data_IF_087921967967
#
_entry.id   IF_087921967967
#
_cell.length_a   1.000
_cell.length_b   1.000
_cell.length_c   1.000
_cell.angle_alpha   90.00
_cell.angle_beta   90.00
_cell.angle_gamma   90.00
#
_symmetry.space_group_name_H-M   'P 1'
#
loop_
_entity.id
_entity.type
_entity.pdbx_description
1 polymer ?
#
# COMPACT_ATOMS: atom_id res chain seq x y z
N UNK A 1 11.10 -3.14 -10.75
CA UNK A 1 9.85 -2.38 -9.24
C UNK A 1 10.46 -3.20 -8.07
N UNK A 2 10.75 -2.46 -6.86
CA UNK A 2 10.87 -2.90 -5.52
C UNK A 2 9.79 -4.06 -5.32
N UNK A 3 10.24 -5.00 -3.70
CA UNK A 3 9.45 -5.85 -4.16
C UNK A 3 9.27 -5.99 -2.35
N UNK A 4 9.46 -5.57 -1.75
CA UNK A 4 9.86 -5.37 -0.05
C UNK A 4 10.53 -4.11 0.37
N UNK A 5 9.63 -3.44 1.37
CA UNK A 5 9.92 -2.54 2.27
C UNK A 5 10.01 -2.77 3.41
N UNK A 6 11.37 -1.93 4.42
CA UNK A 6 11.72 -2.70 5.98
C UNK A 6 11.92 -0.87 6.24
N UNK A 7 11.11 -0.84 7.03
CA UNK A 7 11.46 0.54 7.82
C UNK A 7 11.96 0.33 9.34
N UNK A 8 12.88 -0.98 9.07
CA UNK A 8 13.01 -1.77 10.59
C UNK A 8 12.96 -1.57 11.62
N UNK A 9 11.47 -2.27 11.36
CA UNK A 9 10.25 -2.62 12.59
C UNK A 9 10.85 -4.02 12.31
N UNK A 10 10.06 -4.81 13.44
CA UNK A 10 9.74 -6.11 13.45
C UNK A 10 9.06 -6.63 12.26
N UNK A 11 8.52 -6.11 11.49
CA UNK A 11 6.79 -6.17 10.24
C UNK A 11 7.90 -5.76 9.06
N UNK A 12 8.34 -7.11 7.71
CA UNK A 12 8.59 -6.98 7.32
C UNK A 12 7.41 -6.79 5.90
N UNK A 13 7.04 -5.88 4.81
CA UNK A 13 6.57 -5.66 4.02
C UNK A 13 6.92 -5.80 2.77
N UNK A 14 5.66 -5.54 1.63
CA UNK A 14 5.76 -5.33 0.38
C UNK A 14 5.25 -3.86 -0.05
N UNK A 15 6.12 -3.62 -1.54
CA UNK A 15 5.88 -2.37 -2.00
C UNK A 15 4.41 -2.20 -2.72
N UNK A 16 3.46 -1.48 -2.75
CA UNK A 16 2.58 -1.52 -3.37
C UNK A 16 2.37 -0.69 -4.96
N UNK A 17 2.61 0.87 -5.12
CA UNK A 17 2.84 1.49 -6.57
C UNK A 17 3.82 2.68 -6.42
N UNK A 18 4.58 2.77 -7.52
CA UNK A 18 4.86 4.58 -7.58
C UNK A 18 4.57 5.43 -7.89
N UNK A 19 4.68 6.38 -7.04
CA UNK A 19 4.45 7.56 -6.70
C UNK A 19 4.77 9.24 -7.32
N UNK A 20 4.29 10.07 -7.63
CA UNK A 20 5.23 11.35 -7.98
C UNK A 20 4.70 12.44 -7.31
N UNK A 21 5.16 13.13 -6.49
CA UNK A 21 5.05 14.31 -5.95
C UNK A 21 6.07 15.47 -6.24
N UNK A 22 6.04 17.01 -6.17
CA UNK A 22 6.48 18.01 -6.25
C UNK A 22 8.05 17.76 -5.84
N UNK A 23 8.58 17.09 -5.31
CA UNK A 23 9.81 17.03 -4.82
C UNK A 23 10.35 15.62 -5.15
N UNK A 24 9.85 15.02 -4.89
CA UNK A 24 10.27 13.19 -5.27
C UNK A 24 9.62 12.05 -5.99
N UNK A 25 9.94 11.39 -6.26
CA UNK A 25 9.32 9.99 -6.46
C UNK A 25 9.58 9.23 -5.02
N UNK A 26 7.95 8.71 -4.63
CA UNK A 26 7.54 8.03 -3.76
C UNK A 26 7.45 6.44 -3.91
N UNK A 27 7.51 5.43 -3.36
CA UNK A 27 7.01 3.76 -3.35
C UNK A 27 5.90 3.95 -2.19
N UNK A 28 5.16 3.67 -2.41
CA UNK A 28 4.02 3.19 -1.27
C UNK A 28 3.68 1.88 -0.58
N UNK A 29 3.40 1.80 0.71
CA UNK A 29 3.21 0.83 1.35
C UNK A 29 2.43 1.36 2.60
N UNK A 30 1.48 -0.15 3.23
CA UNK A 30 0.64 0.62 4.02
C UNK A 30 1.36 1.32 4.95
N UNK A 31 0.60 1.96 6.34
CA UNK A 31 1.11 3.00 7.25
C UNK A 31 1.59 1.95 8.65
N UNK A 32 0.54 0.96 8.83
CA UNK A 32 1.22 0.14 9.97
C UNK A 32 2.61 -0.59 9.78
N UNK A 33 2.95 -0.72 8.52
CA UNK A 33 3.93 -1.35 8.36
C UNK A 33 5.69 -0.54 9.28
N UNK A 34 5.04 1.20 9.37
CA UNK A 34 6.10 1.60 9.99
C UNK A 34 5.18 1.58 11.57
N UNK A 35 4.49 0.71 12.35
CA UNK A 35 4.00 0.40 13.41
C UNK A 35 5.58 0.06 14.29
N UNK A 36 5.07 0.20 15.78
CA UNK A 36 6.02 0.13 16.59
C UNK A 36 5.09 -0.54 17.55
N UNK A 37 4.06 -0.94 17.85
CA UNK A 37 3.49 -1.82 18.78
C UNK A 37 2.73 -3.16 18.36
N UNK A 38 2.32 -4.23 18.97
CA UNK A 38 2.26 -5.61 18.97
C UNK A 38 0.30 -5.57 19.43
N UNK A 39 -0.41 -4.53 18.33
CA UNK A 39 -1.80 -4.74 18.69
C UNK A 39 -1.82 -5.53 17.20
N UNK A 40 -2.99 -6.75 17.18
CA UNK A 40 -3.70 -7.21 16.38
C UNK A 40 -4.39 -6.80 15.34
N UNK A 41 -5.08 -5.50 16.35
CA UNK A 41 -6.20 -4.43 15.29
C UNK A 41 -5.70 -3.01 15.68
N UNK A 42 -4.95 -2.59 15.66
CA UNK A 42 -4.15 -1.41 15.70
C UNK A 42 -5.36 -0.02 14.91
N UNK A 43 -6.22 1.04 15.62
CA UNK A 43 -6.23 2.13 14.67
C UNK A 43 -5.48 3.21 14.95
N UNK A 44 -4.87 3.22 13.60
CA UNK A 44 -4.36 4.42 13.03
C UNK A 44 -4.09 5.70 13.81
N UNK A 45 -5.43 5.93 14.65
CA UNK A 45 -5.40 7.40 15.31
C UNK A 45 -4.34 6.79 16.58
N UNK A 46 -3.78 6.21 16.98
CA UNK A 46 -3.88 5.68 18.74
C UNK A 46 -2.64 4.83 18.37
N UNK A 47 -2.45 3.75 17.60
CA UNK A 47 -1.12 2.92 17.49
C UNK A 47 0.05 3.68 16.92
N UNK A 48 0.95 3.03 18.21
CA UNK A 48 2.36 3.58 18.05
C UNK A 48 3.08 3.45 16.74
N UNK A 49 3.41 4.81 16.27
CA UNK A 49 4.41 4.57 14.65
C UNK A 49 6.02 5.37 14.81
N UNK A 50 6.42 4.99 13.60
CA UNK A 50 7.39 5.41 13.44
C UNK A 50 7.38 6.78 13.24
N UNK A 51 8.62 8.11 13.45
CA UNK A 51 7.88 9.26 12.96
C UNK A 51 8.51 9.68 11.54
N UNK A 52 7.96 10.36 10.87
CA UNK A 52 8.21 11.09 9.16
C UNK A 52 10.09 11.15 9.60
N UNK A 53 10.75 11.06 8.33
CA UNK A 53 12.25 11.02 8.50
C UNK A 53 12.90 9.77 8.76
N UNK A 54 12.01 8.74 9.00
CA UNK A 54 12.53 7.24 9.37
C UNK A 54 13.24 6.85 7.96
N UNK A 55 14.42 6.50 8.33
CA UNK A 55 14.96 5.47 6.96
C UNK A 55 14.57 4.42 6.71
N UNK A 56 14.31 3.83 5.77
CA UNK A 56 13.50 2.78 5.13
C UNK A 56 14.40 1.79 3.95
N UNK A 57 14.65 0.99 4.52
CA UNK A 57 15.54 -0.07 3.21
C UNK A 57 14.37 -0.74 1.96
N UNK A 58 14.78 -0.53 1.35
CA UNK A 58 13.46 -0.67 -0.17
C UNK A 58 15.15 -1.74 -1.14
N UNK A 59 14.25 -3.30 -1.15
CA UNK A 59 14.64 -4.21 -1.71
C UNK A 59 14.01 -4.46 -2.97
N UNK A 60 15.32 -4.10 -4.42
CA UNK A 60 14.59 -4.24 -5.34
C UNK A 60 15.29 -6.11 -5.54
N UNK A 61 14.07 -6.01 -7.29
CA UNK A 61 13.75 -7.34 -7.46
C UNK A 61 15.40 -7.95 -7.87
N UNK A 62 16.05 -9.02 -7.48
CA UNK A 62 17.57 -9.69 -7.52
C UNK A 62 18.16 -9.25 -6.41
N UNK A 63 18.06 -8.62 -5.46
CA UNK A 63 18.92 -8.16 -4.54
C UNK A 63 19.44 -7.25 -4.13
N UNK A 64 19.39 -5.97 -5.03
CA UNK A 64 19.80 -4.80 -5.02
C UNK A 64 18.74 -4.16 -3.63
N UNK A 65 19.93 -3.33 -2.81
CA UNK A 65 19.15 -2.86 -1.71
C UNK A 65 19.60 -1.28 -2.26
N UNK A 66 18.43 -0.19 -1.73
CA UNK A 66 17.97 0.71 -2.01
C UNK A 66 17.67 1.71 -0.66
N UNK A 67 18.22 2.98 -0.58
CA UNK A 67 17.30 3.57 1.01
C UNK A 67 16.45 4.57 -0.18
N UNK A 68 15.32 4.87 1.35
CA UNK A 68 14.19 6.04 1.42
C UNK A 68 13.83 6.30 2.47
N UNK A 69 13.14 7.13 2.66
CA UNK A 69 12.60 7.78 3.94
C UNK A 69 11.26 7.65 4.02
N UNK A 70 10.49 7.69 5.31
CA UNK A 70 9.24 8.04 5.76
C UNK A 70 8.67 9.09 5.28
N UNK A 71 8.46 9.58 4.26
CA UNK A 71 7.66 11.05 3.79
C UNK A 71 6.12 11.28 4.08
N UNK A 72 5.57 10.33 4.47
CA UNK A 72 3.99 10.48 4.69
C UNK A 72 3.65 9.39 5.11
N UNK A 73 2.50 9.34 6.44
CA UNK A 73 2.42 8.39 7.14
C UNK A 73 0.90 8.39 7.57
N UNK A 74 -0.26 8.29 7.21
CA UNK A 74 -1.96 8.69 7.08
C UNK A 74 -1.77 8.23 8.65
N UNK A 75 -1.16 7.31 9.40
CA UNK A 75 -1.22 7.24 11.01
C UNK A 75 -0.90 8.46 11.35
N UNK A 76 0.32 8.50 11.23
CA UNK A 76 1.13 9.97 11.70
C UNK A 76 0.21 11.13 12.02
N UNK A 77 -0.20 10.85 10.16
CA UNK A 77 -1.43 12.74 10.27
C UNK A 77 -2.49 12.80 11.01
N UNK A 78 -2.97 11.44 11.02
CA UNK A 78 -4.19 11.23 12.24
C UNK A 78 -4.15 11.44 13.35
N UNK A 79 -3.09 11.18 13.60
CA UNK A 79 -2.57 11.38 14.92
C UNK A 79 -1.99 13.03 15.40
N UNK A 80 -1.64 13.53 14.18
CA UNK A 80 -1.16 15.04 14.79
C UNK A 80 -2.30 16.09 14.10
N UNK A 81 -3.06 15.54 13.73
CA UNK A 81 -4.81 15.98 13.70
C UNK A 81 -5.37 15.86 14.89
N UNK A 82 -5.39 14.68 15.59
CA UNK A 82 -6.58 14.00 16.67
C UNK A 82 -7.50 13.66 15.88
N UNK A 83 -7.50 13.60 14.86
CA UNK A 83 -8.02 12.84 14.43
C UNK A 83 -9.42 11.27 15.30
N UNK A 84 -10.91 11.71 14.98
CA UNK A 84 -11.45 10.74 15.58
C UNK A 84 -12.48 9.86 15.30
N UNK A 85 -12.83 10.62 13.59
CA UNK A 85 -13.56 9.26 12.29
C UNK A 85 -13.62 7.90 12.33
N UNK A 86 -14.27 6.77 12.62
CA UNK A 86 -13.71 5.76 13.24
C UNK A 86 -13.43 5.01 11.88
N UNK A 87 -13.86 5.57 11.17
CA UNK A 87 -13.32 5.05 9.20
C UNK A 87 -12.46 5.46 9.43
N UNK A 88 -11.77 6.72 9.25
CA UNK A 88 -10.96 6.72 8.69
C UNK A 88 -9.37 6.14 9.70
N UNK A 89 -9.79 6.46 11.17
CA UNK A 89 -8.91 5.54 11.94
C UNK A 89 -8.68 4.01 12.15
N UNK A 90 -9.62 3.54 11.04
CA UNK A 90 -9.51 2.03 10.98
C UNK A 90 -8.99 1.71 10.04
N UNK A 91 -9.57 2.37 8.54
CA UNK A 91 -9.15 1.67 6.85
C UNK A 91 -8.43 2.78 6.30
N UNK A 92 -7.71 4.04 7.02
CA UNK A 92 -6.91 4.65 6.05
C UNK A 92 -5.18 4.26 6.75
N UNK A 93 -4.71 3.42 5.84
CA UNK A 93 -3.65 2.83 6.11
C UNK A 93 -2.82 2.65 5.12
N UNK A 94 -2.06 4.09 4.92
CA UNK A 94 -1.22 4.21 4.09
C UNK A 94 -0.05 5.21 3.81
N UNK A 95 1.14 5.01 3.00
CA UNK A 95 2.27 6.02 3.62
C UNK A 95 3.16 5.88 2.54
N UNK A 96 3.69 7.10 2.25
CA UNK A 96 4.63 6.78 1.09
C UNK A 96 6.34 7.00 2.04
N UNK A 97 7.03 5.95 0.85
CA UNK A 97 9.00 6.32 0.86
C UNK A 97 9.21 6.87 0.03
N UNK A 98 9.47 7.89 0.09
CA UNK A 98 10.43 8.65 -0.23
C UNK A 98 11.92 8.36 -0.96
N UNK A 99 12.10 7.78 -2.21
CA UNK A 99 12.82 7.23 -2.59
C UNK A 99 14.33 8.29 -2.61
N UNK A 100 15.90 7.73 -2.43
CA UNK A 100 17.00 8.57 -2.72
C UNK A 100 17.14 8.88 -4.09
N UNK A 101 17.15 10.47 -4.11
CA UNK A 101 17.28 10.68 -5.82
C UNK A 101 18.59 9.62 -6.61
N UNK A 102 19.39 9.71 -5.95
CA UNK A 102 20.56 9.01 -6.47
C UNK A 102 20.00 7.26 -6.99
N UNK A 103 18.96 6.78 -6.40
CA UNK A 103 18.18 6.12 -6.94
C UNK A 103 17.43 5.79 -7.48
N UNK A 104 16.55 6.85 -8.05
CA UNK A 104 14.93 7.31 -8.81
C UNK A 104 15.29 6.39 -9.91
N UNK A 105 16.18 6.42 -10.32
CA UNK A 105 16.34 5.77 -12.05
C UNK A 105 16.32 4.64 -11.80
N UNK A 106 16.78 3.74 -11.12
CA UNK A 106 16.42 2.33 -10.76
C UNK A 106 14.83 1.91 -10.51
N UNK A 107 14.20 2.64 -10.01
CA UNK A 107 12.66 2.88 -9.85
C UNK A 107 11.86 2.47 -11.22
N UNK A 108 10.97 1.50 -11.24
CA UNK A 108 9.99 0.88 -12.33
C UNK A 108 8.78 0.46 -11.70
N UNK A 109 7.68 1.43 -12.37
CA UNK A 109 6.17 1.21 -11.64
C UNK A 109 5.66 0.34 -12.20
N UNK A 110 6.32 -0.29 -12.63
CA UNK A 110 5.27 -1.83 -13.35
C UNK A 110 5.44 -2.71 -12.19
N UNK A 111 3.64 -3.15 -12.41
CA UNK A 111 3.83 -4.50 -10.90
C UNK A 111 4.37 -5.41 -11.57
N UNK A 112 5.28 -6.15 -10.52
CA UNK A 112 6.23 -7.68 -11.05
C UNK A 112 5.39 -8.09 -11.40
N UNK A 113 5.75 -8.93 -12.44
CA UNK A 113 4.44 -9.91 -13.32
C UNK A 113 3.34 -9.50 -14.03
N UNK A 114 2.93 -8.55 -13.12
CA UNK A 114 1.22 -8.25 -14.24
C UNK A 114 1.48 -6.82 -14.96
N UNK A 115 2.76 -5.99 -14.88
CA UNK A 115 2.68 -4.64 -15.55
C UNK A 115 1.94 -3.49 -14.91
N UNK A 116 1.14 -2.49 -15.77
CA UNK A 116 0.63 -1.85 -14.80
C UNK A 116 0.89 -0.88 -13.72
N UNK A 117 0.72 -0.13 -13.07
CA UNK A 117 -1.30 0.06 -13.21
C UNK A 117 -1.40 0.76 -14.46
N UNK A 118 -2.49 1.37 -14.87
CA UNK A 118 -2.68 1.73 -16.27
C UNK A 118 -3.40 3.12 -15.46
N UNK A 119 -3.74 3.36 -14.51
CA UNK A 119 -4.50 4.50 -13.91
C UNK A 119 -5.34 4.04 -12.41
N UNK A 120 -5.54 5.21 -11.57
CA UNK A 120 -5.97 5.05 -10.68
C UNK A 120 -7.50 4.85 -10.81
N UNK A 121 -7.62 3.61 -9.92
CA UNK A 121 -9.20 3.71 -9.58
C UNK A 121 -9.94 4.71 -8.82
N UNK A 122 -11.08 4.99 -9.31
CA UNK A 122 -11.90 5.96 -8.11
C UNK A 122 -12.99 5.95 -8.32
N UNK A 123 -13.66 4.57 -8.29
CA UNK A 123 -15.13 4.35 -8.38
C UNK A 123 -14.95 3.04 -7.81
N UNK A 124 -14.11 2.72 -7.18
CA UNK A 124 -13.91 1.69 -5.64
C UNK A 124 -14.35 0.24 -6.53
N UNK A 125 -14.24 -0.63 -5.74
CA UNK A 125 -15.26 -2.37 -6.14
C UNK A 125 -16.27 -2.43 -5.86
N UNK A 126 -16.73 -2.83 -6.99
CA UNK A 126 -18.03 -3.59 -7.25
C UNK A 126 -17.81 -5.27 -6.22
N UNK A 127 -18.82 -6.12 -5.44
CA UNK A 127 -18.64 -6.89 -5.02
C UNK A 127 -18.54 -8.32 -6.49
N UNK A 128 -17.63 -9.09 -5.94
CA UNK A 128 -17.49 -9.99 -7.47
C UNK A 128 -16.34 -9.51 -8.58
N UNK A 129 -16.42 -8.15 -8.72
CA UNK A 129 -15.05 -7.56 -9.52
C UNK A 129 -13.52 -8.66 -9.19
N UNK A 130 -13.42 -8.72 -10.21
CA UNK A 130 -11.94 -9.53 -9.66
C UNK A 130 -10.62 -8.54 -9.70
N UNK A 131 -10.10 -9.34 -9.23
CA UNK A 131 -8.57 -8.26 -8.20
C UNK A 131 -7.46 -9.34 -8.25
N UNK A 132 -5.81 -8.05 -8.90
CA UNK A 132 -4.85 -9.21 -8.72
C UNK A 132 -3.90 -8.56 -7.92
N UNK A 133 -3.29 -9.39 -7.52
CA UNK A 133 -1.82 -8.92 -6.44
C UNK A 133 -0.77 -9.51 -6.95
N UNK A 134 0.72 -8.69 -6.59
CA UNK A 134 1.70 -9.42 -6.26
C UNK A 134 2.20 -9.41 -4.88
N UNK A 135 2.48 -10.32 -4.64
CA UNK A 135 2.87 -10.75 -2.99
C UNK A 135 3.75 -11.94 -3.19
N UNK A 136 5.12 -11.66 -2.61
CA UNK A 136 6.21 -12.31 -3.05
C UNK A 136 6.27 -13.28 -1.76
N UNK A 137 5.71 -13.70 -1.05
CA UNK A 137 6.28 -14.25 0.25
C UNK A 137 5.43 -15.85 0.81
N UNK A 138 4.71 -16.13 -0.41
CA UNK A 138 4.33 -16.95 -0.61
C UNK A 138 4.78 -18.34 -1.37
N UNK A 139 5.96 -17.30 -1.96
CA UNK A 139 6.76 -18.64 -2.89
C UNK A 139 6.00 -18.90 -4.22
N UNK A 140 6.46 -19.52 -5.51
CA UNK A 140 5.86 -19.16 -6.53
C UNK A 140 5.68 -17.95 -7.32
N UNK A 141 5.15 -17.65 -8.59
CA UNK A 141 5.18 -16.85 -9.12
C UNK A 141 5.29 -15.36 -7.85
N UNK A 142 3.99 -15.24 -7.41
CA UNK A 142 3.68 -14.11 -6.43
C UNK A 142 2.44 -13.23 -6.71
N UNK A 143 2.22 -14.13 -8.03
CA UNK A 143 1.07 -13.43 -8.74
C UNK A 143 -0.10 -13.95 -7.62
N UNK A 144 -1.18 -13.46 -7.36
CA UNK A 144 -2.24 -13.65 -6.33
C UNK A 144 -3.68 -12.93 -7.67
N UNK A 145 -4.62 -14.00 -7.30
CA UNK A 145 -5.62 -13.37 -8.19
C UNK A 145 -6.87 -13.71 -6.95
N UNK A 146 -8.20 -13.04 -7.42
CA UNK A 146 -9.21 -12.70 -6.38
C UNK A 146 -10.17 -11.97 -6.93
N UNK A 147 -11.31 -11.68 -5.89
CA UNK A 147 -12.22 -11.07 -6.22
C UNK A 147 -12.99 -10.24 -4.79
N UNK A 148 -13.13 -9.19 -5.51
CA UNK A 148 -14.15 -8.34 -4.37
C UNK A 148 -14.98 -8.88 -3.63
N UNK A 149 -15.38 -8.82 -2.42
CA UNK A 149 -16.66 -9.58 -1.77
C UNK A 149 -17.85 -8.15 -0.79
N UNK A 150 -17.14 -7.70 -0.31
CA UNK A 150 -17.27 -6.69 0.35
C UNK A 150 -17.34 -5.19 0.76
N UNK A 151 -17.44 -4.21 0.96
CA UNK A 151 -16.76 -3.14 1.18
C UNK A 151 -16.95 -2.67 2.95
N UNK A 152 -15.97 -1.77 3.42
CA UNK A 152 -16.46 -1.38 5.12
C UNK A 152 -15.81 0.15 4.82
N UNK A 153 -16.23 0.69 6.51
CA UNK A 153 -15.68 1.98 6.18
C UNK A 153 -16.57 2.88 5.20
N UNK A 154 -17.47 2.66 4.62
CA UNK A 154 -18.20 3.72 3.29
C UNK A 154 -17.15 3.53 2.35
N UNK A 155 -17.09 2.93 1.81
CA UNK A 155 -16.03 2.44 0.62
C UNK A 155 -14.64 2.31 0.94
N UNK A 156 -14.25 2.78 2.06
CA UNK A 156 -12.31 3.52 2.66
C UNK A 156 -11.63 1.58 2.72
N UNK A 157 -12.33 0.92 2.84
CA UNK A 157 -11.65 -0.89 2.73
C UNK A 157 -12.87 -1.46 1.94
N UNK A 158 -11.74 -2.37 1.10
CA UNK A 158 -12.52 -3.54 -0.01
C UNK A 158 -12.35 -4.71 1.03
N UNK A 159 -13.03 -5.57 1.34
CA UNK A 159 -12.60 -7.28 1.05
C UNK A 159 -12.93 -7.84 0.07
N UNK A 160 -11.59 -8.19 0.03
CA UNK A 160 -11.12 -9.33 -1.16
C UNK A 160 -10.44 -10.53 -0.61
N UNK A 161 -11.17 -11.68 -1.54
CA UNK A 161 -10.57 -12.96 -1.19
C UNK A 161 -9.42 -13.38 -2.54
N UNK A 162 -8.24 -13.99 -1.82
CA UNK A 162 -7.45 -13.95 -2.92
C UNK A 162 -7.05 -15.16 -2.90
N UNK A 163 -6.48 -16.07 -4.30
CA UNK A 163 -5.45 -16.82 -4.29
C UNK A 163 -4.11 -16.97 -4.89
N UNK A 164 -3.15 -17.58 -4.53
CA UNK A 164 -3.22 -17.99 -2.83
C UNK A 164 -3.15 -16.96 -1.80
N UNK A 165 -3.77 -17.27 -0.35
CA UNK A 165 -4.38 -16.27 0.30
C UNK A 165 -3.30 -15.45 1.05
N UNK A 166 -3.20 -14.70 1.58
CA UNK A 166 -2.44 -13.36 2.37
C UNK A 166 -1.83 -14.44 2.99
N UNK A 167 -0.54 -14.29 3.19
CA UNK A 167 0.36 -14.12 4.37
C UNK A 167 1.43 -13.32 5.29
N UNK A 168 1.93 -12.91 6.11
CA UNK A 168 2.80 -11.80 6.72
C UNK A 168 3.94 -11.80 6.00
N UNK A 169 3.95 -10.45 5.59
CA UNK A 169 4.95 -10.55 5.04
C UNK A 169 4.46 -9.17 3.85
N UNK A 170 2.95 -9.76 2.97
CA UNK A 170 2.31 -9.24 2.03
C UNK A 170 1.30 -8.20 2.04
N UNK A 171 2.03 -7.41 3.40
CA UNK A 171 1.02 -5.95 3.81
C UNK A 171 1.30 -4.79 3.02
N UNK A 172 0.83 -3.87 2.08
CA UNK A 172 1.35 -3.28 1.79
C UNK A 172 0.89 -3.40 0.28
N UNK A 173 1.08 -4.66 -0.27
CA UNK A 173 1.10 -4.46 -1.42
C UNK A 173 0.25 -4.19 -2.22
N UNK A 174 -0.01 -3.71 -3.38
CA UNK A 174 -0.67 -3.20 -4.23
C UNK A 174 -1.97 -4.16 -4.72
N UNK A 175 -3.21 -3.50 -4.92
CA UNK A 175 -3.97 -4.25 -5.74
C UNK A 175 -4.85 -3.75 -7.18
N UNK A 176 -5.18 -4.42 -8.33
CA UNK A 176 -4.96 -3.94 -9.68
C UNK A 176 -6.87 -4.45 -10.00
N UNK A 177 -7.35 -3.93 -10.49
CA UNK A 177 -8.91 -3.88 -11.10
C UNK A 177 -8.54 -4.70 -12.48
N UNK A 178 -9.70 -5.29 -13.05
CA UNK A 178 -9.48 -6.01 -14.37
C UNK A 178 -8.92 -5.32 -15.76
N UNK A 179 -9.18 -4.12 -15.20
CA UNK A 179 -8.19 -2.89 -16.56
C UNK A 179 -7.06 -2.79 -16.37
N UNK A 180 -6.21 -2.90 -14.91
CA UNK A 180 -4.91 -2.37 -14.26
C UNK A 180 -4.79 -1.70 -13.73
N UNK A 181 -6.21 -1.24 -13.15
CA UNK A 181 -6.30 0.61 -12.05
C UNK A 181 -5.70 -0.10 -11.13
N UNK A 182 -4.70 1.10 -10.24
CA UNK A 182 -4.78 0.87 -9.02
C UNK A 182 -5.58 1.02 -8.03
N UNK A 183 -5.91 -0.13 -7.39
CA UNK A 183 -7.52 0.24 -6.30
C UNK A 183 -6.97 0.39 -5.20
N UNK A 184 -5.76 -0.08 -4.43
CA UNK A 184 -5.70 -0.16 -2.86
C UNK A 184 -4.67 -0.79 -2.38
N UNK A 185 -4.23 -0.87 -0.93
CA UNK A 185 -3.38 -1.11 -0.62
C UNK A 185 -3.51 -2.41 0.32
N UNK A 186 -3.07 -3.64 0.18
CA UNK A 186 -2.85 -4.24 1.40
C UNK A 186 -3.05 -3.77 3.00
N UNK A 187 -3.62 -3.75 3.59
CA UNK A 187 -3.80 -3.27 5.20
C UNK A 187 -3.80 -4.42 6.19
N UNK A 188 -4.99 -5.25 5.97
CA UNK A 188 -5.45 -5.92 6.95
C UNK A 188 -5.60 -7.97 6.03
N UNK A 189 -4.48 -8.39 6.77
CA UNK A 189 -4.65 -9.93 6.37
C UNK A 189 -5.99 -10.44 7.54
N UNK A 190 -6.67 -10.98 7.10
CA UNK A 190 -7.89 -11.91 7.83
C UNK A 190 -7.68 -13.43 7.75
N UNK A 191 -7.20 -13.66 8.55
CA UNK A 191 -6.86 -15.23 8.86
C UNK A 191 -8.18 -15.97 9.48
N UNK A 192 -9.35 -14.88 9.37
CA UNK A 192 -11.05 -15.76 9.59
C UNK A 192 -11.27 -16.90 8.33
N UNK A 193 -11.98 -17.69 8.53
CA UNK A 193 -12.79 -19.32 7.65
C UNK A 193 -12.61 -18.42 6.07
N UNK A 194 -12.99 -17.49 6.52
CA UNK A 194 -12.86 -16.63 4.47
C UNK A 194 -11.69 -16.02 3.89
N UNK A 195 -10.75 -16.35 4.81
CA UNK A 195 -9.48 -15.60 4.45
C UNK A 195 -9.76 -14.86 3.99
N UNK A 196 -10.44 -13.77 3.82
CA UNK A 196 -10.25 -12.35 3.27
C UNK A 196 -9.47 -10.99 3.87
N UNK A 197 -9.41 -10.22 3.06
CA UNK A 197 -8.39 -9.38 2.72
C UNK A 197 -8.65 -7.73 2.96
N UNK A 198 -8.70 -6.81 3.76
CA UNK A 198 -8.60 -5.52 4.22
C UNK A 198 -7.95 -4.79 3.27
N UNK A 199 -8.39 -4.20 2.11
CA UNK A 199 -7.53 -3.26 0.97
C UNK A 199 -8.29 -2.07 1.68
N UNK A 200 -7.33 -0.83 2.04
CA UNK A 200 -7.29 0.76 1.65
C UNK A 200 -7.59 1.00 0.10
N UNK A 201 -8.79 1.88 0.64
CA UNK A 201 -8.87 2.65 -0.73
C UNK A 201 -7.75 3.43 -1.25
N UNK A 202 -6.87 3.23 -2.40
CA UNK A 202 -6.10 4.01 -2.66
C UNK A 202 -6.31 5.58 -2.94
N UNK A 203 -7.50 5.60 -3.45
CA UNK A 203 -8.04 7.13 -4.00
C UNK A 203 -8.98 7.80 -2.92
N UNK A 204 -8.74 7.42 -2.14
CA UNK A 204 -9.64 8.10 -0.83
C UNK A 204 -8.48 8.51 -0.04
N UNK A 205 -7.27 6.99 0.10
CA UNK A 205 -6.12 7.38 0.86
C UNK A 205 -5.06 8.44 0.64
N UNK A 206 -5.11 8.97 -0.93
CA UNK A 206 -4.26 9.93 -1.56
C UNK A 206 -5.28 11.24 -1.52
N UNK A 207 -6.12 11.25 -1.81
CA UNK A 207 -6.95 12.26 -1.62
C UNK A 207 -6.78 12.77 -0.13
N UNK A 208 -6.87 12.47 1.01
CA UNK A 208 -6.53 12.73 2.53
C UNK A 208 -5.11 12.95 2.71
N UNK A 209 -4.47 12.22 2.13
CA UNK A 209 -2.90 12.64 1.78
C UNK A 209 -2.50 14.18 1.19
N UNK A 210 -3.31 13.78 0.16
CA UNK A 210 -2.62 15.43 -0.95
C UNK A 210 -3.88 16.77 0.36
N UNK A 211 -4.68 16.19 0.72
CA UNK A 211 -5.25 17.17 1.75
C UNK A 211 -4.63 17.89 2.89
N UNK A 212 -4.07 16.54 3.64
CA UNK A 212 -3.99 17.17 4.62
C UNK A 212 -2.11 16.28 4.55
N UNK A 213 -1.82 16.02 4.36
CA UNK A 213 -0.07 15.04 4.22
C UNK A 213 0.80 16.29 4.03
N UNK A 214 0.85 17.36 3.81
CA UNK A 214 1.52 18.56 4.02
C UNK A 214 2.50 18.20 2.68
N UNK A 215 2.33 17.08 1.71
CA UNK A 215 3.72 16.75 0.63
C UNK A 215 3.28 17.54 -0.08
N UNK A 216 1.94 18.36 -0.40
CA UNK A 216 1.69 18.82 -1.93
C UNK A 216 0.95 17.60 -2.37
N UNK A 217 0.63 17.96 -3.97
CA UNK A 217 -0.05 16.59 -4.81
C UNK A 217 0.65 15.72 -5.23
N UNK A 218 0.21 14.50 -4.69
CA UNK A 218 1.25 13.00 -5.45
C UNK A 218 -0.10 12.46 -6.10
N UNK A 219 0.63 11.92 -7.40
CA UNK A 219 0.33 11.25 -8.24
C UNK A 219 0.41 9.72 -8.79
N UNK A 220 -0.14 8.80 -8.90
CA UNK A 220 -0.06 7.79 -9.10
C UNK A 220 0.96 7.75 -10.22
N UNK A 221 2.09 7.26 -10.87
CA UNK A 221 2.73 6.95 -12.01
C UNK A 221 2.47 5.82 -12.33
N UNK A 222 1.51 5.84 -13.63
CA UNK A 222 1.61 4.60 -14.57
C UNK A 222 2.78 3.71 -14.68
N UNK A 223 2.25 2.42 -14.82
CA UNK A 223 3.51 0.92 -15.29
C UNK A 223 3.95 1.34 -16.95
N UNK A 224 5.03 0.83 -17.17
CA UNK A 224 5.37 0.99 -18.32
C UNK A 224 5.66 -0.29 -18.83
N UNK A 225 5.46 -1.31 -18.40
CA UNK A 225 5.00 -2.34 -19.02
C UNK A 225 3.18 -2.27 -18.66
N UNK A 226 2.67 -2.78 -19.93
CA UNK A 226 1.12 -2.90 -20.45
C UNK A 226 1.10 -4.23 -19.57
N UNK A 227 -0.46 -3.85 -18.97
CA UNK A 227 -1.12 -4.70 -17.60
C UNK A 227 -1.71 -6.15 -19.10
N UNK A 228 -1.03 -7.66 -18.16
CA UNK A 228 -1.18 -8.51 -18.83
C UNK A 228 -2.22 -9.25 -18.69
#
# INVERSE_FOLDING_TARGET
MSTQIDARTASLCTADFVFRGPNALYIGMSAHCAGTGRSEDPSGCTAPTLPLGTEVTISGRGGPESTGRLAYSSWVTMQERGEDDPALCRYNDFALVAVDPADAGLVDPSVPLLGGPTGLDTDGLTPGETVYSFQPNNGGSGVKTGRSVADDGSGRSHQVVITPPGVPGDSGSGFLDADGRAVGVLSTEFLDRNHSNGVADLALALAYADADGGLGTVTLVPGTAPFA
#
